data_IF_139345470862
#
_entry.id   IF_139345470862
#
_cell.length_a   1.000
_cell.length_b   1.000
_cell.length_c   1.000
_cell.angle_alpha   90.00
_cell.angle_beta   90.00
_cell.angle_gamma   90.00
#
_symmetry.space_group_name_H-M   'P 1'
#
loop_
_entity.id
_entity.type
_entity.pdbx_description
1 polymer ?
#
# COMPACT_ATOMS: atom_id res chain seq x y z
N UNK A 1 24.18 -18.89 6.82
CA UNK A 1 22.60 -19.32 6.90
C UNK A 1 22.65 -18.06 6.23
N UNK A 2 20.89 -18.10 4.96
CA UNK A 2 20.40 -16.74 4.70
C UNK A 2 19.78 -16.97 6.01
N UNK A 3 19.75 -15.15 6.34
CA UNK A 3 18.66 -14.45 6.93
C UNK A 3 17.17 -14.49 6.40
N UNK A 4 16.27 -15.37 6.73
CA UNK A 4 14.71 -15.39 6.19
C UNK A 4 14.08 -14.48 6.78
N UNK A 5 12.87 -13.59 5.85
CA UNK A 5 12.01 -12.55 6.26
C UNK A 5 10.68 -12.91 5.76
N UNK A 6 9.36 -11.99 5.83
CA UNK A 6 8.35 -11.70 5.09
C UNK A 6 7.79 -10.74 5.09
N UNK A 7 7.26 -10.73 3.76
CA UNK A 7 7.19 -8.66 3.61
C UNK A 7 5.44 -8.86 2.77
N UNK A 8 4.83 -8.64 4.01
CA UNK A 8 3.30 -8.27 3.96
C UNK A 8 3.05 -6.89 3.34
N UNK A 9 2.30 -7.17 1.88
CA UNK A 9 1.70 -5.95 1.54
C UNK A 9 0.62 -5.92 1.20
N UNK A 10 -0.10 -4.92 1.13
CA UNK A 10 -1.53 -4.68 0.93
C UNK A 10 -1.87 -3.53 0.29
N UNK A 11 -2.95 -2.99 -0.08
CA UNK A 11 -3.19 -1.00 -0.86
C UNK A 11 -2.91 -0.21 -0.40
N UNK A 12 -3.45 -0.10 0.91
CA UNK A 12 -2.91 1.18 1.97
C UNK A 12 -4.23 1.78 1.75
N UNK A 13 -4.07 3.20 2.63
CA UNK A 13 -5.02 3.89 3.01
C UNK A 13 -4.03 5.44 3.06
N UNK A 14 -5.02 6.78 2.96
CA UNK A 14 -4.36 7.67 3.30
C UNK A 14 -3.89 7.87 4.66
N UNK A 15 -2.68 8.81 4.83
CA UNK A 15 -2.68 9.12 6.23
C UNK A 15 -3.70 9.68 7.48
N UNK A 16 -4.39 10.49 6.56
CA UNK A 16 -5.27 10.28 7.63
C UNK A 16 -6.85 10.52 6.73
N UNK A 17 -7.96 11.32 7.57
CA UNK A 17 -9.12 11.21 6.69
C UNK A 17 -9.33 12.90 6.32
N UNK A 18 -8.41 13.57 6.16
CA UNK A 18 -8.02 14.80 5.93
C UNK A 18 -8.07 15.24 3.99
N UNK A 19 -8.80 15.95 3.84
CA UNK A 19 -8.62 16.21 2.30
C UNK A 19 -7.26 16.11 1.23
N UNK A 20 -6.47 16.99 2.11
CA UNK A 20 -5.27 16.73 1.41
C UNK A 20 -4.49 15.53 1.98
N UNK A 21 -4.26 15.20 2.33
CA UNK A 21 -4.09 13.20 2.43
C UNK A 21 -4.73 12.14 1.75
N UNK A 22 -5.57 12.40 1.56
CA UNK A 22 -6.44 11.78 0.99
C UNK A 22 -6.82 11.38 -0.61
N UNK A 23 -6.27 13.04 -1.14
CA UNK A 23 -5.81 13.66 -2.30
C UNK A 23 -4.61 12.95 -2.79
N UNK A 24 -3.53 13.37 -1.86
CA UNK A 24 -1.97 12.34 -2.10
C UNK A 24 -2.32 10.63 -2.43
N UNK A 25 -3.52 9.96 -1.50
CA UNK A 25 -3.34 9.08 -1.51
C UNK A 25 -4.24 8.14 -2.83
N UNK A 26 -5.22 9.08 -3.49
CA UNK A 26 -5.64 9.43 -4.92
C UNK A 26 -4.79 9.33 -6.02
N UNK A 27 -4.32 10.37 -6.01
CA UNK A 27 -2.98 10.73 -6.59
C UNK A 27 -2.11 9.89 -7.03
N UNK A 28 -1.56 8.90 -6.18
CA UNK A 28 -0.80 8.02 -6.27
C UNK A 28 -1.78 6.44 -6.72
N UNK A 29 -2.69 6.13 -6.42
CA UNK A 29 -3.47 5.46 -6.24
C UNK A 29 -3.85 4.72 -8.16
N UNK A 30 -4.20 6.38 -8.57
CA UNK A 30 -4.95 6.70 -9.37
C UNK A 30 -3.79 6.77 -10.63
N UNK A 31 -3.09 7.05 -10.59
CA UNK A 31 -1.93 7.33 -11.50
C UNK A 31 -0.66 5.90 -12.10
N UNK A 32 -1.63 4.58 -11.21
CA UNK A 32 -0.85 3.27 -11.73
C UNK A 32 -1.34 2.82 -12.85
N UNK A 33 -0.92 2.55 -13.97
CA UNK A 33 -1.32 1.78 -15.05
C UNK A 33 -1.69 0.50 -14.77
N UNK A 34 -1.64 -0.09 -13.90
CA UNK A 34 -2.52 -1.37 -13.46
C UNK A 34 -3.77 -1.09 -12.72
N UNK A 35 -3.57 0.07 -12.52
CA UNK A 35 -5.19 0.63 -12.04
C UNK A 35 -5.98 1.05 -13.19
N UNK A 36 -5.72 2.43 -13.70
CA UNK A 36 -6.39 2.97 -14.56
C UNK A 36 -5.07 2.33 -16.39
N UNK A 37 -5.85 1.73 -17.05
CA UNK A 37 -5.30 1.21 -18.10
C UNK A 37 -5.24 2.53 -19.34
N UNK A 38 -5.12 3.74 -19.39
CA UNK A 38 -5.17 4.69 -20.45
C UNK A 38 -3.88 4.91 -20.42
N UNK A 39 -3.24 5.80 -21.46
CA UNK A 39 -2.23 5.87 -21.71
C UNK A 39 -1.67 7.42 -20.73
N UNK A 40 -0.04 6.87 -20.54
CA UNK A 40 0.16 8.13 -19.35
C UNK A 40 -0.53 9.89 -19.44
N UNK A 41 -0.20 9.98 -20.62
CA UNK A 41 -0.38 11.82 -20.79
C UNK A 41 -2.86 11.86 -20.30
N UNK A 42 -3.02 11.26 -21.10
CA UNK A 42 -4.58 11.06 -20.78
C UNK A 42 -5.06 10.86 -19.28
N UNK A 43 -4.20 9.54 -18.76
CA UNK A 43 -4.66 9.52 -16.99
C UNK A 43 -4.46 10.48 -16.30
N UNK A 44 -3.19 11.35 -16.71
CA UNK A 44 -2.78 12.50 -15.71
C UNK A 44 -3.59 13.72 -16.09
N UNK A 45 -4.25 13.75 -17.26
CA UNK A 45 -5.02 14.72 -17.61
C UNK A 45 -6.32 14.53 -16.90
N UNK A 46 -7.01 13.32 -16.54
CA UNK A 46 -8.12 12.59 -16.11
C UNK A 46 -8.24 12.98 -15.14
N UNK A 47 -7.02 12.83 -13.80
CA UNK A 47 -6.71 12.75 -12.85
C UNK A 47 -6.56 14.18 -12.17
N UNK A 48 -5.69 14.96 -12.64
CA UNK A 48 -5.65 16.48 -11.69
C UNK A 48 -6.63 17.18 -12.66
N UNK A 49 -7.01 16.98 -13.53
CA UNK A 49 -8.54 17.82 -14.11
C UNK A 49 -9.33 17.41 -13.47
N UNK A 50 -9.97 16.40 -13.20
CA UNK A 50 -11.48 16.04 -13.11
C UNK A 50 -11.26 15.44 -11.45
N UNK A 51 -10.64 14.54 -11.41
CA UNK A 51 -10.58 13.33 -10.46
C UNK A 51 -10.16 14.13 -8.72
N UNK A 52 -9.17 14.45 -8.74
CA UNK A 52 -9.05 14.87 -7.95
C UNK A 52 -9.14 16.66 -7.29
N UNK A 53 -10.07 17.21 -8.10
CA UNK A 53 -10.93 18.25 -8.25
C UNK A 53 -12.00 17.90 -6.87
N UNK A 54 -12.61 17.05 -7.54
CA UNK A 54 -14.17 16.54 -6.70
C UNK A 54 -14.20 15.70 -5.78
N UNK A 55 -13.40 14.76 -6.20
CA UNK A 55 -13.24 12.59 -5.65
C UNK A 55 -13.13 12.94 -4.09
N UNK A 56 -11.97 13.74 -3.62
CA UNK A 56 -10.86 13.75 -2.39
C UNK A 56 -11.93 14.11 -1.12
N UNK A 57 -12.86 15.53 -1.63
CA UNK A 57 -13.68 15.72 -0.43
C UNK A 57 -14.74 14.42 -0.17
N UNK A 58 -15.29 13.84 -1.14
CA UNK A 58 -16.22 12.78 -1.05
C UNK A 58 -15.47 11.67 -0.04
N UNK A 59 -14.53 11.56 -0.72
CA UNK A 59 -13.73 10.15 0.00
C UNK A 59 -13.38 10.46 1.55
N UNK A 60 -13.07 11.52 1.57
CA UNK A 60 -12.26 11.67 2.88
C UNK A 60 -13.50 11.49 3.91
N UNK A 61 -14.92 11.86 3.45
CA UNK A 61 -16.35 11.83 4.06
C UNK A 61 -16.19 10.36 4.24
N UNK A 62 -15.90 9.59 3.39
CA UNK A 62 -15.75 7.94 3.48
C UNK A 62 -15.66 7.17 3.95
N UNK A 63 -14.04 7.97 4.18
CA UNK A 63 -13.37 7.25 5.41
C UNK A 63 -13.43 8.03 7.23
N UNK A 64 -13.35 9.45 7.11
CA UNK A 64 -13.90 9.73 8.77
C UNK A 64 -14.97 9.11 9.11
N UNK A 65 -16.05 7.91 8.06
CA UNK A 65 -17.46 7.30 8.68
C UNK A 65 -16.17 5.84 8.84
N UNK A 66 -15.96 5.63 8.89
CA UNK A 66 -15.02 4.02 9.04
C UNK A 66 -13.48 4.62 10.09
N UNK A 67 -12.92 5.69 10.13
CA UNK A 67 -11.69 5.64 10.86
C UNK A 67 -11.60 4.90 12.36
N UNK A 68 -10.87 4.92 12.76
CA UNK A 68 -10.82 4.32 14.07
C UNK A 68 -9.88 5.14 15.35
N UNK A 69 -9.95 5.24 16.28
CA UNK A 69 -9.13 6.04 17.19
C UNK A 69 -7.64 5.60 17.05
N UNK A 70 -7.82 3.93 16.61
CA UNK A 70 -5.80 3.73 15.98
C UNK A 70 -5.55 4.13 14.70
N UNK A 71 -6.31 4.63 13.91
CA UNK A 71 -6.30 4.85 12.21
C UNK A 71 -6.85 4.08 11.75
N UNK A 72 -6.37 4.12 10.60
CA UNK A 72 -7.58 3.13 9.00
C UNK A 72 -7.29 1.59 9.85
N UNK A 73 -8.34 1.59 10.06
CA UNK A 73 -8.50 -0.31 10.03
C UNK A 73 -8.04 -1.10 8.95
N UNK A 74 -7.44 -0.73 7.79
CA UNK A 74 -6.90 -1.81 6.90
C UNK A 74 -5.50 -1.94 7.53
N UNK A 75 -4.71 -0.64 7.74
CA UNK A 75 -3.72 -1.07 8.25
C UNK A 75 -3.15 -1.09 9.46
N UNK A 76 -3.97 -1.13 10.50
CA UNK A 76 -3.98 -1.30 11.66
C UNK A 76 -4.55 -2.86 11.85
N UNK A 77 -5.34 -3.58 11.42
CA UNK A 77 -5.61 -4.65 11.11
C UNK A 77 -4.36 -5.70 9.95
N UNK A 78 -3.42 -4.92 9.44
CA UNK A 78 -2.52 -5.43 9.01
C UNK A 78 -0.96 -5.19 9.65
N UNK A 79 -1.01 -4.65 10.42
CA UNK A 79 -0.31 -4.36 11.69
C UNK A 79 -0.07 -5.73 12.70
N UNK A 80 -1.81 -5.97 13.29
CA UNK A 80 -2.17 -6.85 14.15
C UNK A 80 -1.69 -8.31 13.31
N UNK A 81 -1.68 -8.43 12.04
CA UNK A 81 -1.36 -9.64 11.49
C UNK A 81 0.02 -10.07 11.53
N UNK A 82 0.82 -8.71 11.38
CA UNK A 82 2.24 -8.82 11.04
C UNK A 82 2.99 -9.36 12.12
N UNK A 83 2.25 -8.68 13.28
CA UNK A 83 2.78 -9.22 14.75
C UNK A 83 2.30 -10.83 14.89
N UNK A 84 1.27 -11.14 14.77
CA UNK A 84 0.73 -12.27 15.06
C UNK A 84 1.20 -13.56 14.00
N UNK A 85 1.84 -12.94 12.81
CA UNK A 85 2.59 -13.56 11.64
C UNK A 85 4.01 -14.19 12.06
N UNK A 86 4.70 -12.89 12.45
CA UNK A 86 5.62 -12.33 13.60
C UNK A 86 6.22 -13.43 14.62
N UNK A 87 5.39 -13.16 15.51
CA UNK A 87 5.22 -14.20 16.65
C UNK A 87 5.11 -15.53 16.50
N UNK A 88 4.46 -16.40 15.07
CA UNK A 88 4.03 -17.74 14.85
C UNK A 88 5.05 -18.31 13.65
N UNK A 89 6.02 -17.35 13.14
CA UNK A 89 7.03 -17.96 12.47
C UNK A 89 8.63 -17.88 13.30
N UNK A 90 8.86 -16.78 14.20
CA UNK A 90 9.57 -16.71 14.74
C UNK A 90 10.58 -15.89 13.54
N UNK A 91 10.04 -15.59 12.20
CA UNK A 91 10.80 -14.95 11.76
C UNK A 91 10.56 -12.92 11.41
N UNK A 92 11.61 -12.25 11.27
CA UNK A 92 10.98 -10.97 11.23
C UNK A 92 9.96 -10.56 10.09
N UNK A 93 8.81 -9.60 9.98
CA UNK A 93 7.79 -9.79 9.25
C UNK A 93 7.45 -8.15 9.23
N UNK A 94 7.89 -7.48 8.22
CA UNK A 94 8.09 -6.39 7.87
C UNK A 94 6.27 -6.23 6.60
N UNK A 95 5.53 -4.92 7.21
CA UNK A 95 4.77 -4.45 6.13
C UNK A 95 4.92 -3.30 5.44
N UNK A 96 4.53 -3.08 4.11
CA UNK A 96 4.44 -1.96 3.25
C UNK A 96 2.82 -1.92 2.79
N UNK A 97 2.59 -0.39 2.05
CA UNK A 97 1.33 -0.33 1.40
C UNK A 97 1.77 -0.32 -0.28
N UNK A 98 1.27 -0.55 -1.26
CA UNK A 98 0.98 -0.37 -2.56
C UNK A 98 1.25 1.35 -2.57
N UNK A 99 -0.13 1.73 -2.04
CA UNK A 99 -0.04 3.05 -1.97
C UNK A 99 0.16 3.88 -0.63
N UNK A 100 0.76 4.63 -0.03
CA UNK A 100 0.35 5.89 0.73
C UNK A 100 1.80 5.59 2.13
N UNK A 101 0.96 4.98 3.18
CA UNK A 101 2.24 4.85 4.27
C UNK A 101 1.12 3.66 5.12
N UNK A 102 2.08 2.69 5.55
CA UNK A 102 3.81 2.94 5.50
C UNK A 102 4.21 2.25 3.86
N UNK A 103 4.91 3.00 3.33
CA UNK A 103 5.08 2.80 1.56
C UNK A 103 6.18 1.33 1.62
N UNK A 104 5.39 1.27 0.37
CA UNK A 104 6.79 -0.09 -0.62
C UNK A 104 8.32 0.25 -0.13
N UNK A 105 8.37 1.16 -0.65
CA UNK A 105 9.99 1.54 -0.49
C UNK A 105 10.34 1.80 1.11
N UNK A 106 9.65 2.31 1.84
CA UNK A 106 10.27 2.33 3.34
C UNK A 106 9.88 0.98 4.14
N UNK A 107 9.34 0.09 3.84
CA UNK A 107 9.44 -1.45 4.22
C UNK A 107 10.53 -2.01 3.11
N UNK A 108 10.67 -2.00 1.99
CA UNK A 108 11.96 -2.65 1.54
C UNK A 108 13.30 -2.52 2.30
N UNK A 109 13.52 -0.59 2.50
CA UNK A 109 14.38 -0.44 3.18
C UNK A 109 14.60 -0.51 4.52
N UNK A 110 13.29 -1.05 5.25
CA UNK A 110 13.47 -2.35 6.63
C UNK A 110 13.79 -3.74 6.21
N UNK A 111 13.44 -4.16 5.22
CA UNK A 111 14.20 -5.59 4.95
C UNK A 111 15.52 -5.38 4.57
N UNK A 112 16.00 -4.61 3.83
CA UNK A 112 17.70 -4.41 3.55
C UNK A 112 18.15 -4.09 4.87
N UNK A 113 18.13 -3.22 5.86
CA UNK A 113 18.30 -2.58 7.05
C UNK A 113 18.55 -4.01 7.81
N UNK A 114 17.26 -4.51 8.06
CA UNK A 114 17.39 -5.91 8.66
C UNK A 114 18.38 -7.23 8.38
N UNK A 115 18.52 -6.60 7.11
CA UNK A 115 19.81 -8.03 6.33
C UNK A 115 19.11 -9.13 6.03
N UNK A 116 18.46 -9.08 5.67
CA UNK A 116 16.97 -10.31 5.26
C UNK A 116 17.40 -10.55 3.64
N UNK A 117 18.14 -11.84 3.11
CA UNK A 117 18.58 -12.05 2.20
C UNK A 117 17.52 -12.88 1.36
N UNK A 118 16.77 -13.75 1.94
CA UNK A 118 15.89 -14.78 1.43
C UNK A 118 14.32 -14.32 1.76
N UNK A 119 13.61 -13.44 1.05
CA UNK A 119 12.36 -12.36 1.25
C UNK A 119 11.27 -12.97 0.99
N UNK A 120 10.65 -13.75 1.58
CA UNK A 120 9.11 -14.00 1.48
C UNK A 120 8.03 -13.04 0.77
N UNK A 121 7.68 -12.65 -0.34
CA UNK A 121 6.74 -11.40 -0.05
C UNK A 121 5.62 -11.73 -0.25
N UNK A 122 4.56 -11.49 0.35
CA UNK A 122 3.32 -11.77 0.45
C UNK A 122 2.27 -10.90 0.28
N UNK A 123 1.70 -10.77 -0.80
CA UNK A 123 0.28 -10.07 -1.18
C UNK A 123 -0.68 -10.50 -0.34
N UNK A 124 -1.62 -9.53 0.39
CA UNK A 124 -2.66 -10.00 0.86
C UNK A 124 -3.74 -9.57 0.13
N UNK A 125 -3.97 -10.03 -1.35
CA UNK A 125 -4.87 -10.81 -2.08
C UNK A 125 -5.09 -11.69 -2.57
N UNK A 126 -5.66 -12.91 -2.06
CA UNK A 126 -6.36 -14.21 -2.06
C UNK A 126 -6.68 -14.50 -3.33
N UNK A 127 -6.63 -13.54 -4.06
CA UNK A 127 -7.52 -13.52 -5.87
C UNK A 127 -6.38 -12.80 -6.76
N UNK A 128 -5.72 -13.40 -7.54
CA UNK A 128 -5.33 -12.28 -8.52
C UNK A 128 -5.80 -11.47 -9.55
N UNK A 129 -5.01 -10.18 -9.86
CA UNK A 129 -5.89 -9.22 -10.43
C UNK A 129 -4.70 -8.33 -10.88
N UNK A 130 -4.65 -8.03 -11.84
CA UNK A 130 -3.24 -7.22 -12.06
C UNK A 130 -3.46 -5.91 -11.22
N UNK A 131 -4.49 -5.18 -11.03
CA UNK A 131 -4.85 -3.70 -10.42
C UNK A 131 -4.90 -4.07 -8.90
N UNK A 132 -4.02 -5.08 -8.27
CA UNK A 132 -4.12 -5.49 -6.82
C UNK A 132 -2.66 -6.33 -6.70
N UNK A 133 -2.95 -7.49 -6.73
CA UNK A 133 -1.73 -8.56 -6.93
C UNK A 133 -0.73 -8.02 -7.57
N UNK A 134 -0.51 -8.04 -9.10
CA UNK A 134 0.09 -7.81 -10.14
C UNK A 134 1.25 -6.20 -9.47
N UNK A 135 0.38 -5.56 -9.42
CA UNK A 135 0.90 -4.21 -9.06
C UNK A 135 2.21 -4.23 -8.01
N UNK A 136 1.26 -4.73 -7.10
CA UNK A 136 2.00 -4.53 -5.54
C UNK A 136 3.57 -6.02 -5.96
N UNK A 137 3.39 -6.66 -6.60
CA UNK A 137 4.72 -7.41 -6.84
C UNK A 137 5.65 -6.69 -7.65
N UNK A 138 4.69 -6.15 -8.84
CA UNK A 138 5.86 -5.17 -9.62
C UNK A 138 6.29 -4.03 -8.53
N UNK A 139 6.05 -3.70 -7.83
CA UNK A 139 6.66 -2.05 -6.63
C UNK A 139 7.59 -2.87 -6.14
N UNK A 140 7.27 -3.74 -5.47
CA UNK A 140 8.33 -4.76 -4.94
C UNK A 140 9.48 -4.59 -5.63
N UNK A 141 9.50 -5.40 -6.79
CA UNK A 141 10.81 -5.75 -7.60
C UNK A 141 11.50 -4.63 -8.21
N UNK A 142 10.85 -3.04 -8.57
CA UNK A 142 10.85 -1.61 -8.41
C UNK A 142 11.47 -1.46 -7.61
N UNK A 143 11.35 -1.53 -5.96
CA UNK A 143 12.15 -1.22 -4.75
C UNK A 143 13.36 -2.33 -4.49
N UNK A 144 13.56 -3.28 -4.80
CA UNK A 144 14.12 -3.61 -4.74
C UNK A 144 16.07 -4.01 -5.50
#
# INVERSE_FOLDING_TARGET
MSRKGILLLNLGSPKSTSVPDVRNYLREFLNDDRVIDYPAPLRWLLLEGIILRTRPKKSAAAYASVWTPEGSPLVVTTDKLRAKLEKATGLPVIMGMRYGTPSCAEAVEKVVAAGIDDLFVMPQYPHYAMSSYETVVVKVQEEL
#
